data_IF_921012726824
#
_entry.id   IF_921012726824
#
_cell.length_a   1.000
_cell.length_b   1.000
_cell.length_c   1.000
_cell.angle_alpha   90.00
_cell.angle_beta   90.00
_cell.angle_gamma   90.00
#
_symmetry.space_group_name_H-M   'P 1'
#
loop_
_entity.id
_entity.type
_entity.pdbx_description
1 polymer ?
#
# COMPACT_ATOMS: atom_id res chain seq x y z
N UNK A 1 -30.10 -32.24 45.69
CA UNK A 1 -29.16 -32.80 47.04
C UNK A 1 -28.92 -31.63 47.99
N UNK A 2 -28.81 -31.57 49.09
CA UNK A 2 -28.71 -31.33 51.18
C UNK A 2 -27.32 -30.01 50.32
N UNK A 3 -26.74 -29.10 51.24
CA UNK A 3 -27.18 -28.54 52.55
C UNK A 3 -27.44 -27.19 52.17
N UNK A 4 -28.57 -26.49 53.28
CA UNK A 4 -28.23 -26.11 54.79
C UNK A 4 -27.45 -24.73 55.00
N UNK A 5 -27.48 -23.97 55.71
CA UNK A 5 -28.05 -23.42 56.95
C UNK A 5 -27.51 -22.35 57.69
N UNK A 6 -28.03 -21.66 58.70
CA UNK A 6 -27.46 -20.81 59.48
C UNK A 6 -26.00 -19.67 59.15
N UNK A 7 -26.20 -18.69 59.83
CA UNK A 7 -27.01 -17.89 61.04
C UNK A 7 -26.67 -16.35 61.28
N UNK A 8 -26.99 -15.21 61.58
CA UNK A 8 -27.47 -14.96 63.28
C UNK A 8 -29.10 -13.75 63.29
N UNK A 9 -29.66 -14.12 64.64
CA UNK A 9 -30.52 -12.72 64.93
C UNK A 9 -29.57 -11.74 65.61
N UNK A 10 -29.55 -11.06 65.90
CA UNK A 10 -30.24 -9.83 67.13
C UNK A 10 -30.29 -8.65 66.82
N UNK A 11 -31.67 -8.36 67.57
CA UNK A 11 -32.27 -7.05 67.76
C UNK A 11 -31.63 -6.73 69.02
N UNK A 12 -31.79 -4.97 69.22
CA UNK A 12 -32.32 -3.94 70.19
C UNK A 12 -31.59 -2.60 70.68
N UNK A 13 -32.89 -1.81 70.60
CA UNK A 13 -32.70 -0.71 70.68
C UNK A 13 -33.05 -0.33 72.32
N UNK A 14 -32.28 0.09 72.96
CA UNK A 14 -32.30 1.14 74.10
C UNK A 14 -30.79 1.88 74.89
N UNK A 15 -30.97 3.04 75.64
CA UNK A 15 -31.92 4.42 75.57
C UNK A 15 -31.53 4.97 76.46
N UNK A 16 -30.64 6.54 76.28
CA UNK A 16 -30.36 7.47 77.12
C UNK A 16 -29.87 7.41 78.50
N UNK A 17 -29.06 8.44 78.68
CA UNK A 17 -28.73 9.66 79.48
C UNK A 17 -27.49 10.25 79.47
N UNK A 18 -27.30 11.89 78.95
CA UNK A 18 -26.13 12.81 79.66
C UNK A 18 -24.80 12.80 79.35
N UNK A 19 -24.09 13.78 79.60
CA UNK A 19 -24.02 15.25 79.86
C UNK A 19 -24.08 16.50 78.09
N UNK A 20 -23.91 17.04 78.28
CA UNK A 20 -23.97 18.34 77.50
C UNK A 20 -22.27 18.80 77.18
N UNK A 21 -22.09 19.04 75.89
CA UNK A 21 -20.97 19.83 75.58
C UNK A 21 -21.30 21.07 74.56
N UNK A 22 -20.97 22.27 75.17
CA UNK A 22 -22.03 23.78 74.56
C UNK A 22 -21.23 24.36 73.44
N UNK A 23 -21.46 24.41 72.19
CA UNK A 23 -20.93 25.20 71.05
C UNK A 23 -21.90 26.26 70.39
N UNK A 24 -21.54 27.46 70.65
CA UNK A 24 -22.14 28.31 70.04
C UNK A 24 -22.01 28.56 68.69
N UNK A 25 -23.52 29.20 68.04
CA UNK A 25 -23.70 28.89 66.67
C UNK A 25 -23.65 30.45 66.19
N UNK A 26 -23.45 31.01 65.20
CA UNK A 26 -23.54 32.39 64.59
C UNK A 26 -24.84 32.25 63.70
N UNK A 27 -25.68 33.15 63.94
CA UNK A 27 -26.77 33.26 62.69
C UNK A 27 -26.45 33.26 61.37
N UNK A 28 -27.52 32.94 60.78
CA UNK A 28 -26.92 32.84 59.42
C UNK A 28 -28.60 32.95 58.84
N UNK A 29 -28.24 34.25 57.68
CA UNK A 29 -29.85 34.97 57.39
C UNK A 29 -30.52 34.35 56.17
N UNK A 30 -31.01 32.99 55.95
CA UNK A 30 -31.61 32.75 55.13
C UNK A 30 -32.43 31.53 55.25
N UNK A 31 -33.48 31.82 56.37
CA UNK A 31 -34.70 31.09 56.59
C UNK A 31 -36.23 31.68 56.25
N UNK A 32 -36.44 31.37 54.55
CA UNK A 32 -37.46 31.81 54.15
C UNK A 32 -39.05 31.96 55.05
N UNK A 33 -40.21 32.82 54.73
CA UNK A 33 -41.12 32.57 55.70
C UNK A 33 -41.93 31.49 54.88
N UNK A 34 -43.29 31.85 55.49
CA UNK A 34 -44.09 31.19 55.49
C UNK A 34 -45.03 32.07 54.62
N UNK A 35 -45.11 33.27 54.50
CA UNK A 35 -45.54 34.25 53.24
C UNK A 35 -44.76 34.18 51.87
N UNK A 36 -43.28 33.58 51.91
CA UNK A 36 -42.91 33.82 50.77
C UNK A 36 -43.63 32.86 49.51
N UNK A 37 -43.99 31.38 50.72
CA UNK A 37 -44.45 30.12 49.91
C UNK A 37 -46.04 30.24 48.96
N UNK A 38 -46.79 31.40 50.19
CA UNK A 38 -48.01 32.02 49.12
C UNK A 38 -47.75 32.67 48.24
N UNK A 39 -46.48 33.59 47.89
CA UNK A 39 -46.59 34.28 46.75
C UNK A 39 -45.61 34.02 45.53
N UNK A 40 -45.03 32.07 46.02
CA UNK A 40 -44.46 31.20 44.72
C UNK A 40 -45.61 30.86 44.06
N UNK A 41 -47.23 30.21 44.87
CA UNK A 41 -48.23 29.91 44.34
C UNK A 41 -48.85 30.54 43.39
N UNK A 42 -48.80 31.98 43.36
CA UNK A 42 -49.93 32.54 42.88
C UNK A 42 -48.73 33.31 41.40
N UNK A 43 -46.86 32.55 41.21
CA UNK A 43 -46.16 32.68 39.90
C UNK A 43 -46.54 31.67 39.24
N UNK A 44 -47.25 30.65 39.47
CA UNK A 44 -47.25 29.01 39.58
C UNK A 44 -48.49 28.84 38.10
N UNK A 45 -49.14 29.96 38.46
CA UNK A 45 -50.78 30.19 37.77
C UNK A 45 -50.32 31.15 36.55
N UNK A 46 -49.12 31.66 35.99
CA UNK A 46 -49.20 32.38 34.81
C UNK A 46 -48.36 31.77 33.86
N UNK A 47 -48.13 30.52 33.12
CA UNK A 47 -47.05 30.03 32.49
C UNK A 47 -47.91 30.39 31.19
N UNK A 48 -47.90 31.21 30.38
CA UNK A 48 -48.32 31.03 28.99
C UNK A 48 -48.03 29.92 27.63
N UNK A 49 -49.32 29.22 27.94
CA UNK A 49 -49.45 28.10 26.80
C UNK A 49 -48.96 28.58 25.37
N UNK A 50 -48.42 29.62 25.03
CA UNK A 50 -48.16 30.08 23.50
C UNK A 50 -46.53 28.98 23.42
N UNK A 51 -45.84 28.80 23.84
CA UNK A 51 -44.22 28.48 23.84
C UNK A 51 -44.08 27.30 23.45
N UNK A 52 -44.98 26.36 23.95
CA UNK A 52 -45.10 25.20 23.43
C UNK A 52 -45.11 24.82 22.25
N UNK A 53 -46.53 25.16 21.41
CA UNK A 53 -46.71 24.93 20.01
C UNK A 53 -46.06 25.26 19.53
N UNK A 54 -45.21 26.59 19.16
CA UNK A 54 -44.04 26.93 17.95
C UNK A 54 -42.39 26.11 18.00
N UNK A 55 -42.05 25.10 19.28
CA UNK A 55 -41.37 24.03 18.92
C UNK A 55 -42.14 22.83 18.66
N UNK A 56 -42.90 22.47 19.21
CA UNK A 56 -43.59 21.12 18.40
C UNK A 56 -43.99 20.85 17.11
N UNK A 57 -44.21 22.55 16.49
CA UNK A 57 -44.21 22.16 15.11
C UNK A 57 -42.80 22.59 14.21
N UNK A 58 -41.47 22.92 14.67
CA UNK A 58 -40.30 22.82 14.39
C UNK A 58 -40.21 21.43 14.18
N UNK A 59 -40.42 20.96 15.28
CA UNK A 59 -40.11 19.19 15.59
C UNK A 59 -40.48 18.43 14.52
N UNK A 60 -41.87 18.94 14.67
CA UNK A 60 -42.45 18.08 13.13
C UNK A 60 -42.16 18.20 11.70
N UNK A 61 -41.85 19.64 11.32
CA UNK A 61 -41.30 19.89 9.88
C UNK A 61 -39.95 19.25 9.76
N UNK A 62 -39.16 19.35 10.83
CA UNK A 62 -38.21 18.21 11.40
C UNK A 62 -37.79 16.99 11.12
N UNK A 63 -38.90 16.70 11.46
CA UNK A 63 -39.39 14.71 11.20
C UNK A 63 -39.93 14.40 9.81
N UNK A 64 -40.73 15.47 9.09
CA UNK A 64 -41.17 15.22 7.83
C UNK A 64 -39.99 15.57 6.86
N UNK A 65 -39.24 16.37 7.39
CA UNK A 65 -38.15 16.55 6.10
C UNK A 65 -37.47 15.31 6.16
N UNK A 66 -36.96 15.01 7.64
CA UNK A 66 -36.14 13.61 7.73
C UNK A 66 -36.77 12.01 6.83
N UNK A 67 -37.83 12.05 6.75
CA UNK A 67 -38.80 11.28 6.50
C UNK A 67 -38.93 11.34 5.11
N UNK A 68 -38.69 12.94 3.91
CA UNK A 68 -38.80 12.73 2.71
C UNK A 68 -37.25 12.28 2.54
N UNK A 69 -35.67 12.70 3.48
CA UNK A 69 -34.85 12.64 2.80
C UNK A 69 -34.44 10.97 2.76
N UNK A 70 -34.45 10.51 3.87
CA UNK A 70 -34.48 9.02 4.07
C UNK A 70 -35.86 8.41 2.57
N UNK A 71 -36.57 8.52 2.66
CA UNK A 71 -37.87 7.82 1.33
C UNK A 71 -37.09 8.64 0.35
N UNK A 72 -36.40 9.87 -0.12
CA UNK A 72 -35.65 9.88 -1.62
C UNK A 72 -34.35 9.03 -1.62
N UNK A 73 -33.48 8.72 -0.79
CA UNK A 73 -32.11 8.00 -0.41
C UNK A 73 -32.81 6.74 -0.71
N UNK A 74 -33.61 6.46 -0.26
CA UNK A 74 -34.01 4.61 -0.55
C UNK A 74 -34.75 4.35 -2.34
N UNK A 75 -35.51 5.32 -2.46
CA UNK A 75 -35.61 5.35 -4.01
C UNK A 75 -34.31 5.50 -5.09
N UNK A 76 -33.62 6.49 -4.76
CA UNK A 76 -32.68 6.28 -5.77
C UNK A 76 -31.75 5.34 -5.38
N UNK A 77 -31.63 4.51 -4.34
CA UNK A 77 -30.64 3.44 -3.83
C UNK A 77 -31.66 1.91 -4.75
N UNK A 78 -32.89 2.33 -4.84
CA UNK A 78 -33.55 1.22 -5.82
C UNK A 78 -33.55 1.52 -6.79
N UNK A 79 -33.56 2.94 -7.65
CA UNK A 79 -33.22 3.36 -8.87
C UNK A 79 -31.71 2.80 -9.46
N UNK A 80 -30.73 3.00 -8.37
CA UNK A 80 -29.29 2.61 -9.06
C UNK A 80 -29.08 1.00 -8.97
N UNK A 81 -29.98 0.30 -8.03
CA UNK A 81 -30.29 -0.85 -7.96
C UNK A 81 -30.52 -1.55 -8.97
N UNK A 82 -32.25 -1.67 -9.51
CA UNK A 82 -32.77 -1.46 -10.72
C UNK A 82 -31.59 -1.21 -12.16
N UNK A 83 -31.20 -0.27 -11.90
CA UNK A 83 -30.32 0.07 -13.41
C UNK A 83 -29.65 -0.68 -13.21
N UNK A 84 -28.36 -1.19 -12.17
CA UNK A 84 -27.45 -2.28 -12.26
C UNK A 84 -27.77 -3.56 -12.19
N UNK A 85 -28.92 -4.10 -11.88
CA UNK A 85 -29.71 -5.32 -11.93
C UNK A 85 -29.86 -5.22 -13.70
N UNK A 86 -30.66 -4.41 -14.38
CA UNK A 86 -30.89 -4.25 -15.47
C UNK A 86 -29.45 -4.02 -16.24
N UNK A 87 -28.19 -3.37 -16.20
CA UNK A 87 -26.94 -3.57 -16.90
C UNK A 87 -26.52 -5.10 -16.89
N UNK A 88 -26.60 -5.52 -15.68
CA UNK A 88 -25.78 -6.62 -15.50
C UNK A 88 -26.61 -7.91 -15.96
N UNK A 89 -27.89 -8.06 -16.50
CA UNK A 89 -29.02 -8.73 -17.28
C UNK A 89 -28.87 -8.61 -19.31
N UNK A 90 -28.48 -7.32 -19.26
CA UNK A 90 -28.32 -7.06 -20.67
C UNK A 90 -26.87 -7.27 -21.03
N UNK A 91 -25.73 -7.43 -20.28
CA UNK A 91 -24.77 -7.81 -20.25
C UNK A 91 -24.68 -9.25 -20.22
N UNK A 92 -25.28 -9.90 -19.45
CA UNK A 92 -25.29 -11.50 -19.36
C UNK A 92 -25.98 -12.06 -20.51
N UNK A 93 -27.18 -11.39 -21.10
CA UNK A 93 -27.86 -11.39 -22.34
C UNK A 93 -26.83 -11.56 -23.67
N UNK A 94 -25.92 -10.65 -23.91
CA UNK A 94 -24.98 -10.47 -24.65
C UNK A 94 -23.81 -11.78 -24.45
N UNK A 95 -23.68 -12.08 -23.36
CA UNK A 95 -22.37 -13.39 -22.77
C UNK A 95 -23.17 -14.34 -23.43
N UNK A 96 -24.51 -14.35 -23.49
CA UNK A 96 -25.12 -15.65 -23.94
C UNK A 96 -25.43 -15.90 -25.08
N UNK A 97 -25.84 -14.80 -25.91
CA UNK A 97 -25.91 -14.80 -27.35
C UNK A 97 -24.10 -14.75 -28.06
N UNK A 98 -23.05 -14.61 -27.25
CA UNK A 98 -22.04 -14.84 -27.91
C UNK A 98 -21.47 -16.12 -27.49
N UNK A 99 -22.19 -17.13 -26.96
CA UNK A 99 -21.88 -18.77 -26.70
C UNK A 99 -22.82 -19.59 -28.08
N UNK A 100 -23.61 -18.88 -29.21
CA UNK A 100 -24.57 -19.56 -29.43
C UNK A 100 -23.98 -19.47 -31.27
N UNK A 101 -22.83 -19.76 -31.89
CA UNK A 101 -23.00 -19.38 -33.33
C UNK A 101 -21.49 -19.88 -33.69
N UNK A 102 -21.13 -21.36 -34.02
CA UNK A 102 -19.85 -21.24 -34.40
C UNK A 102 -19.16 -21.34 -35.74
N UNK A 103 -19.65 -20.11 -36.35
CA UNK A 103 -18.92 -20.03 -37.44
C UNK A 103 -18.11 -19.12 -38.17
N UNK A 104 -16.42 -19.54 -38.33
CA UNK A 104 -15.79 -19.20 -39.24
C UNK A 104 -14.98 -17.61 -39.93
N UNK A 105 -16.20 -16.75 -39.53
CA UNK A 105 -15.78 -15.37 -40.35
C UNK A 105 -14.84 -14.44 -39.79
N UNK A 106 -15.05 -14.18 -38.60
CA UNK A 106 -13.90 -13.34 -38.14
C UNK A 106 -12.78 -13.72 -38.04
N UNK A 107 -12.11 -15.05 -38.46
CA UNK A 107 -10.62 -15.36 -38.51
C UNK A 107 -10.21 -15.17 -40.08
N UNK A 108 -11.62 -15.21 -41.01
CA UNK A 108 -11.20 -14.87 -42.44
C UNK A 108 -11.20 -12.83 -42.64
N UNK A 109 -12.06 -12.45 -41.26
CA UNK A 109 -12.16 -10.61 -42.22
C UNK A 109 -11.05 -10.22 -41.54
N UNK A 110 -10.25 -10.67 -40.29
CA UNK A 110 -8.99 -10.69 -39.60
C UNK A 110 -7.16 -10.66 -41.07
N UNK A 111 -7.68 -11.98 -41.39
CA UNK A 111 -6.95 -12.04 -42.11
C UNK A 111 -6.27 -11.16 -43.64
N UNK A 112 -7.81 -10.83 -43.99
CA UNK A 112 -7.80 -9.79 -45.34
C UNK A 112 -7.62 -8.27 -44.82
N UNK A 113 -7.80 -8.02 -43.76
CA UNK A 113 -7.15 -7.15 -43.11
C UNK A 113 -5.85 -6.95 -42.76
N UNK A 114 -4.91 -8.07 -42.12
CA UNK A 114 -3.68 -8.31 -42.11
C UNK A 114 -2.99 -8.15 -44.06
N UNK A 115 -3.80 -8.44 -44.88
CA UNK A 115 -3.40 -8.90 -46.44
C UNK A 115 -3.09 -7.32 -47.26
N UNK A 116 -4.26 -6.44 -47.04
CA UNK A 116 -4.76 -5.22 -47.03
C UNK A 116 -3.15 -4.16 -46.73
N UNK A 117 -3.17 -3.91 -45.39
CA UNK A 117 -1.89 -3.71 -44.61
C UNK A 117 -0.76 -4.08 -45.17
N UNK A 118 -0.28 -5.25 -45.73
CA UNK A 118 1.15 -5.68 -46.34
C UNK A 118 1.42 -5.31 -47.40
N UNK A 119 -0.28 -4.56 -48.23
CA UNK A 119 0.35 -4.03 -49.83
C UNK A 119 0.62 -2.74 -49.76
N UNK A 120 0.77 -2.33 -48.66
CA UNK A 120 0.79 -0.13 -48.94
C UNK A 120 1.87 -0.20 -48.07
N UNK A 121 2.93 -0.54 -48.86
CA UNK A 121 5.05 0.01 -48.57
C UNK A 121 5.38 -0.21 -50.18
N UNK A 122 6.05 1.51 -50.63
CA UNK A 122 6.81 1.60 -52.12
C UNK A 122 8.06 1.08 -51.99
N UNK A 123 8.73 0.20 -52.01
CA UNK A 123 10.15 0.27 -52.70
C UNK A 123 11.01 1.33 -52.20
N UNK A 124 12.27 1.06 -51.82
CA UNK A 124 13.24 2.11 -51.44
C UNK A 124 14.44 1.11 -52.19
N UNK A 125 15.18 1.85 -52.82
CA UNK A 125 15.96 1.17 -53.79
C UNK A 125 17.11 2.32 -52.95
N UNK A 126 18.96 1.78 -52.28
CA UNK A 126 19.81 2.13 -52.87
C UNK A 126 20.93 1.42 -53.13
N UNK A 127 22.06 1.52 -53.31
CA UNK A 127 23.40 0.21 -53.96
C UNK A 127 24.40 0.93 -52.69
N UNK A 128 24.95 -0.76 -52.74
CA UNK A 128 26.33 -1.07 -52.27
C UNK A 128 27.66 -0.39 -52.90
N UNK A 129 28.55 0.23 -51.88
CA UNK A 129 29.64 -1.17 -52.26
C UNK A 129 30.45 -1.87 -51.59
N UNK A 130 30.91 -2.92 -51.62
CA UNK A 130 32.05 -3.67 -51.87
C UNK A 130 33.51 -3.35 -50.74
N UNK A 131 33.90 -4.64 -50.36
CA UNK A 131 35.20 -5.14 -49.60
C UNK A 131 35.83 -4.38 -48.09
N UNK A 132 36.27 -5.40 -46.93
CA UNK A 132 37.46 -6.41 -47.25
C UNK A 132 37.43 -7.06 -46.14
N UNK A 133 38.21 -8.35 -46.43
CA UNK A 133 39.08 -9.57 -45.72
C UNK A 133 38.51 -9.44 -44.55
N UNK A 134 38.09 -10.88 -44.02
CA UNK A 134 38.83 -12.03 -43.89
C UNK A 134 40.31 -11.92 -43.02
N UNK A 135 40.09 -12.71 -41.61
CA UNK A 135 40.45 -14.27 -41.30
C UNK A 135 40.15 -14.88 -40.15
N UNK A 136 40.31 -16.06 -40.63
CA UNK A 136 40.53 -17.39 -39.48
C UNK A 136 40.55 -17.00 -38.07
N UNK A 137 40.83 -18.01 -37.08
CA UNK A 137 39.84 -19.47 -37.27
C UNK A 137 40.24 -19.89 -35.64
N UNK A 138 39.74 -20.77 -35.30
CA UNK A 138 39.65 -22.58 -35.04
C UNK A 138 37.88 -23.15 -34.61
N UNK A 139 37.36 -24.05 -35.39
CA UNK A 139 35.93 -24.65 -34.60
C UNK A 139 36.96 -25.51 -33.90
N UNK A 140 35.92 -26.70 -33.02
CA UNK A 140 35.21 -27.79 -32.69
C UNK A 140 34.27 -27.78 -32.87
N UNK A 141 33.61 -28.96 -33.89
CA UNK A 141 32.66 -29.21 -34.08
C UNK A 141 32.01 -30.19 -33.08
N UNK A 142 30.42 -30.16 -33.16
CA UNK A 142 29.51 -30.93 -32.70
C UNK A 142 28.09 -30.56 -33.32
N UNK A 143 27.17 -31.28 -34.07
CA UNK A 143 26.27 -30.46 -34.66
C UNK A 143 24.96 -30.46 -34.33
N UNK A 144 24.24 -29.22 -34.32
CA UNK A 144 22.35 -29.56 -35.03
C UNK A 144 21.94 -28.25 -35.14
N UNK A 145 21.28 -27.59 -36.21
CA UNK A 145 20.58 -26.40 -36.35
C UNK A 145 21.26 -25.23 -36.43
N UNK A 146 20.63 -24.24 -37.34
CA UNK A 146 20.78 -23.01 -37.37
C UNK A 146 19.37 -22.70 -36.35
N UNK A 147 19.86 -22.13 -34.79
CA UNK A 147 18.90 -21.41 -33.94
C UNK A 147 18.64 -20.16 -34.62
N UNK A 148 17.12 -20.15 -34.57
CA UNK A 148 16.85 -18.81 -34.78
C UNK A 148 16.91 -17.82 -33.75
N UNK A 149 17.86 -16.61 -33.77
CA UNK A 149 18.00 -15.48 -32.71
C UNK A 149 16.52 -15.70 -32.33
N UNK A 150 16.37 -15.15 -31.15
CA UNK A 150 14.95 -15.01 -30.40
C UNK A 150 14.82 -13.30 -30.33
N UNK A 151 13.38 -13.63 -31.50
CA UNK A 151 12.82 -12.36 -31.95
C UNK A 151 12.25 -11.32 -30.51
N UNK A 152 12.71 -10.55 -30.38
CA UNK A 152 12.33 -9.46 -29.56
C UNK A 152 11.09 -8.45 -29.80
N UNK A 153 9.73 -9.78 -29.75
CA UNK A 153 8.29 -9.36 -29.36
C UNK A 153 7.84 -10.59 -29.39
N UNK A 154 7.54 -10.47 -27.75
CA UNK A 154 6.06 -11.58 -27.82
C UNK A 154 5.99 -10.74 -26.03
N UNK A 155 4.77 -9.94 -25.76
CA UNK A 155 4.03 -9.56 -24.88
C UNK A 155 3.60 -10.64 -23.79
N UNK A 156 3.35 -11.42 -22.64
CA UNK A 156 2.47 -11.15 -21.67
C UNK A 156 1.29 -12.85 -22.52
N UNK A 157 1.88 -13.94 -22.14
CA UNK A 157 1.24 -14.94 -21.60
C UNK A 157 1.56 -16.33 -21.26
N UNK A 158 2.88 -15.83 -20.57
CA UNK A 158 3.39 -17.46 -19.68
C UNK A 158 4.45 -16.79 -18.53
N UNK A 159 3.67 -16.65 -17.75
CA UNK A 159 4.80 -16.54 -16.48
C UNK A 159 4.84 -18.17 -15.93
N UNK A 160 5.98 -18.83 -16.27
CA UNK A 160 6.08 -20.12 -15.71
C UNK A 160 6.29 -20.22 -14.23
N UNK A 161 5.36 -21.10 -13.47
CA UNK A 161 4.78 -21.45 -12.05
C UNK A 161 6.48 -21.92 -11.42
N UNK A 162 7.31 -22.03 -12.33
CA UNK A 162 8.58 -22.65 -11.37
C UNK A 162 9.14 -22.06 -10.63
N UNK A 163 9.74 -22.27 -9.25
CA UNK A 163 10.58 -21.51 -8.77
C UNK A 163 11.99 -20.55 -9.07
N UNK A 164 12.30 -19.41 -8.91
CA UNK A 164 13.32 -19.15 -9.09
C UNK A 164 14.50 -20.36 -8.54
N UNK A 165 15.29 -20.39 -9.14
CA UNK A 165 16.79 -21.52 -8.50
C UNK A 165 17.25 -20.71 -7.50
N UNK A 166 16.81 -21.47 -6.07
CA UNK A 166 17.74 -20.61 -4.85
C UNK A 166 19.32 -21.50 -4.89
N UNK A 167 20.00 -20.64 -4.50
CA UNK A 167 21.75 -21.24 -4.16
C UNK A 167 21.58 -20.95 -2.92
N UNK A 168 20.46 -21.57 -2.03
CA UNK A 168 20.68 -22.13 -0.74
C UNK A 168 20.64 -23.78 -0.63
N UNK A 169 21.86 -24.11 0.18
CA UNK A 169 22.04 -25.14 0.48
C UNK A 169 20.89 -25.70 1.68
N UNK A 170 20.58 -26.70 1.77
CA UNK A 170 19.62 -27.64 2.63
C UNK A 170 19.93 -27.25 4.39
N UNK A 171 20.91 -27.19 4.28
CA UNK A 171 21.65 -27.12 5.70
C UNK A 171 21.59 -25.60 6.34
N UNK A 172 21.66 -24.74 5.26
CA UNK A 172 21.68 -23.31 5.47
C UNK A 172 20.21 -22.98 6.04
N UNK A 173 19.25 -23.67 4.90
CA UNK A 173 17.82 -23.27 4.96
C UNK A 173 17.36 -24.00 6.09
N UNK A 174 17.83 -25.25 7.34
CA UNK A 174 17.12 -25.51 7.91
C UNK A 174 18.33 -24.44 9.81
N UNK A 175 19.13 -24.31 9.12
CA UNK A 175 19.50 -23.12 10.28
C UNK A 175 19.02 -22.01 10.27
N UNK A 176 18.25 -21.19 9.12
CA UNK A 176 17.47 -20.13 8.99
C UNK A 176 15.92 -20.55 9.57
N UNK A 177 15.75 -21.23 9.25
CA UNK A 177 14.02 -22.00 9.82
C UNK A 177 14.22 -21.85 11.20
N UNK A 178 15.20 -22.49 11.91
CA UNK A 178 15.65 -22.70 13.29
C UNK A 178 15.28 -21.53 14.13
N UNK A 179 16.41 -20.61 13.95
CA UNK A 179 16.57 -19.25 13.57
C UNK A 179 15.11 -18.42 14.10
N UNK A 180 14.24 -18.44 12.43
CA UNK A 180 13.29 -17.80 12.88
C UNK A 180 11.90 -18.39 13.59
N UNK A 181 12.32 -19.83 13.69
CA UNK A 181 11.18 -20.31 15.06
C UNK A 181 11.75 -20.47 16.10
N UNK A 182 12.95 -20.06 16.70
CA UNK A 182 13.02 -19.57 18.08
C UNK A 182 12.61 -17.72 18.12
N UNK A 183 12.91 -17.11 17.24
CA UNK A 183 12.32 -15.91 17.31
C UNK A 183 10.34 -15.87 17.62
N UNK A 184 9.61 -16.43 16.67
CA UNK A 184 8.82 -16.72 16.70
C UNK A 184 8.17 -17.79 17.85
N UNK A 185 8.70 -18.24 18.46
CA UNK A 185 8.49 -18.95 19.85
C UNK A 185 8.75 -18.27 21.08
N UNK A 186 9.73 -17.74 20.93
CA UNK A 186 10.57 -16.72 22.14
C UNK A 186 10.12 -15.21 22.13
N UNK A 187 8.99 -15.07 22.73
CA UNK A 187 8.18 -14.10 22.58
C UNK A 187 9.24 -12.80 23.73
N UNK A 188 9.85 -13.35 24.52
CA UNK A 188 10.75 -12.23 25.41
C UNK A 188 11.72 -11.72 24.84
N UNK A 189 12.27 -12.59 24.07
CA UNK A 189 13.71 -12.32 22.35
C UNK A 189 13.04 -11.46 21.73
N UNK A 190 12.01 -11.39 21.04
CA UNK A 190 11.24 -10.70 20.10
C UNK A 190 10.69 -9.27 20.33
N UNK A 191 10.29 -9.00 21.53
CA UNK A 191 10.10 -8.29 22.87
C UNK A 191 11.29 -6.77 22.68
N UNK A 192 12.32 -8.11 23.58
CA UNK A 192 13.64 -7.28 23.76
C UNK A 192 14.16 -6.77 22.54
N UNK A 193 14.09 -7.58 20.74
CA UNK A 193 14.95 -7.18 20.22
C UNK A 193 13.92 -5.91 19.32
N UNK A 194 12.80 -5.86 19.33
CA UNK A 194 11.89 -4.71 19.25
C UNK A 194 11.85 -3.85 19.79
N UNK A 195 12.37 -3.59 21.46
CA UNK A 195 12.83 -2.68 22.02
C UNK A 195 14.12 -1.91 21.44
N UNK A 196 15.16 -2.85 21.45
CA UNK A 196 16.46 -2.22 21.06
C UNK A 196 15.78 -1.58 19.70
N UNK A 197 15.40 -2.10 18.70
CA UNK A 197 14.84 -1.16 17.74
C UNK A 197 14.32 0.24 17.71
N UNK A 198 13.46 -0.26 18.87
CA UNK A 198 12.76 1.07 18.97
C UNK A 198 13.57 2.43 19.52
N UNK A 199 14.41 2.13 20.07
CA UNK A 199 16.02 2.52 20.72
C UNK A 199 16.53 3.24 19.63
N UNK A 200 16.85 2.64 18.72
CA UNK A 200 18.02 2.20 17.65
C UNK A 200 17.68 4.05 16.42
N UNK A 201 18.64 4.66 16.64
CA UNK A 201 18.35 6.05 15.93
C UNK A 201 19.65 5.86 15.18
N UNK A 202 20.11 6.14 13.32
CA UNK A 202 20.72 5.99 12.90
C UNK A 202 21.65 7.06 12.62
N UNK A 203 22.78 7.02 12.51
CA UNK A 203 23.74 8.59 12.72
C UNK A 203 24.80 8.47 11.49
N UNK A 204 24.73 9.82 10.49
CA UNK A 204 23.47 10.76 10.74
C UNK A 204 21.89 10.32 10.87
N UNK A 205 21.49 11.29 11.73
CA UNK A 205 19.93 11.32 11.08
C UNK A 205 19.73 12.18 10.84
N UNK A 206 19.85 13.50 10.30
CA UNK A 206 19.30 14.81 9.83
C UNK A 206 18.26 14.89 9.03
N UNK A 207 17.03 15.77 9.20
CA UNK A 207 16.28 15.74 8.01
C UNK A 207 15.94 17.29 7.50
N UNK A 208 17.13 17.93 7.96
CA UNK A 208 16.52 19.26 7.66
C UNK A 208 15.84 19.84 6.25
N UNK A 209 16.71 19.06 5.33
CA UNK A 209 16.42 19.28 3.55
C UNK A 209 14.51 19.08 4.06
N UNK A 210 13.72 18.50 4.04
CA UNK A 210 12.83 18.07 4.13
C UNK A 210 11.96 19.00 4.93
N UNK A 211 12.47 19.41 6.10
CA UNK A 211 11.59 20.04 6.94
C UNK A 211 11.65 21.59 6.87
N UNK A 212 12.54 22.07 5.67
CA UNK A 212 12.34 23.74 4.57
C UNK A 212 11.22 24.23 4.36
N UNK A 213 10.84 24.95 4.79
CA UNK A 213 9.34 25.74 4.43
C UNK A 213 8.88 25.32 3.33
N UNK A 214 9.95 25.73 1.89
CA UNK A 214 8.76 25.39 0.82
C UNK A 214 8.88 23.44 0.43
N UNK A 215 9.46 23.02 1.29
CA UNK A 215 9.07 21.34 1.26
C UNK A 215 8.50 20.46 2.07
N UNK A 216 7.81 21.35 3.66
CA UNK A 216 7.53 20.87 4.30
C UNK A 216 5.77 20.18 3.48
N UNK A 217 4.94 21.05 2.69
CA UNK A 217 3.95 20.82 2.02
C UNK A 217 4.00 19.99 1.23
N UNK A 218 5.45 19.41 0.52
CA UNK A 218 5.53 18.21 -0.15
C UNK A 218 5.34 16.73 0.95
N UNK A 219 5.35 16.73 2.14
CA UNK A 219 5.51 15.36 2.62
C UNK A 219 4.12 15.21 3.78
N UNK A 220 4.03 13.57 3.75
CA UNK A 220 2.37 13.20 3.75
C UNK A 220 2.58 13.31 5.31
N UNK A 221 3.91 12.82 6.00
CA UNK A 221 3.59 12.51 7.27
C UNK A 221 4.93 13.60 8.06
N UNK A 222 4.81 14.17 8.93
CA UNK A 222 6.02 15.01 9.54
C UNK A 222 7.41 14.11 10.28
N UNK A 223 6.83 12.83 10.61
CA UNK A 223 7.62 11.83 11.15
C UNK A 223 8.35 10.75 10.57
N UNK A 224 8.12 10.67 9.07
CA UNK A 224 8.79 10.31 8.31
C UNK A 224 9.26 11.50 6.96
N UNK A 225 10.76 11.43 6.84
CA UNK A 225 11.11 12.40 5.83
C UNK A 225 12.44 11.72 5.59
N UNK A 226 12.68 12.02 4.27
CA UNK A 226 14.26 11.21 3.44
C UNK A 226 15.16 12.15 4.41
N UNK A 227 16.06 11.17 4.85
CA UNK A 227 17.35 11.89 5.74
C UNK A 227 17.98 12.79 4.36
N UNK A 228 19.02 14.13 5.29
CA UNK A 228 19.71 15.10 4.31
C UNK A 228 20.98 14.10 3.47
N UNK A 229 21.57 12.98 3.97
CA UNK A 229 22.65 12.30 3.38
C UNK A 229 21.78 10.97 2.51
N UNK A 230 20.66 10.60 2.82
CA UNK A 230 20.17 9.61 2.01
C UNK A 230 18.73 10.20 1.31
N UNK A 231 18.79 10.87 0.43
CA UNK A 231 17.69 10.93 -0.17
C UNK A 231 17.35 11.53 -1.39
N UNK A 232 16.61 11.13 -2.18
CA UNK A 232 16.37 11.06 -3.80
C UNK A 232 16.12 12.75 -4.13
N UNK A 233 17.35 13.36 -5.09
CA UNK A 233 17.15 14.60 -5.80
C UNK A 233 17.07 15.05 -7.46
N UNK A 234 15.86 15.24 -7.40
CA UNK A 234 15.28 15.58 -8.42
C UNK A 234 16.22 16.85 -9.46
N UNK A 235 16.56 16.59 -10.56
CA UNK A 235 16.68 17.81 -11.19
C UNK A 235 15.92 19.03 -11.43
N UNK A 236 16.46 19.99 -11.12
CA UNK A 236 15.71 21.30 -10.68
C UNK A 236 15.40 21.91 -11.61
N UNK A 237 16.18 21.76 -12.87
CA UNK A 237 15.91 22.42 -14.12
C UNK A 237 14.93 21.74 -15.27
N UNK A 238 14.32 20.43 -14.53
CA UNK A 238 13.62 19.83 -15.03
C UNK A 238 12.00 19.91 -14.19
N UNK A 239 12.07 20.43 -13.09
CA UNK A 239 10.86 20.64 -12.00
C UNK A 239 9.80 21.81 -12.23
N UNK A 240 8.72 21.40 -11.77
CA UNK A 240 7.85 22.50 -12.25
C UNK A 240 8.06 24.04 -11.50
N UNK A 241 8.65 23.58 -9.85
CA UNK A 241 8.70 24.23 -8.65
C UNK A 241 10.08 24.80 -8.82
N UNK A 242 11.07 24.13 -9.43
CA UNK A 242 12.38 24.72 -9.72
C UNK A 242 13.55 24.42 -8.04
N UNK A 243 12.52 22.81 -7.78
CA UNK A 243 12.91 22.40 -6.53
C UNK A 243 13.59 21.30 -7.01
N UNK A 244 14.29 20.95 -6.36
CA UNK A 244 15.17 19.45 -6.27
C UNK A 244 14.62 18.07 -4.87
N UNK A 245 13.32 18.65 -4.49
CA UNK A 245 12.71 17.80 -2.95
C UNK A 245 11.88 17.39 -3.37
N UNK A 246 11.94 15.46 -3.20
CA UNK A 246 11.06 14.39 -2.67
C UNK A 246 10.99 13.90 -1.42
N UNK A 247 9.82 13.76 -1.16
CA UNK A 247 10.39 12.64 0.35
C UNK A 247 10.26 11.01 -0.34
N UNK A 248 11.41 10.60 -0.92
CA UNK A 248 11.99 9.31 -1.44
C UNK A 248 13.58 9.20 -0.85
N UNK A 249 13.90 7.91 -0.18
CA UNK A 249 15.02 7.18 -0.40
C UNK A 249 15.48 6.70 -1.06
N UNK A 250 17.04 6.34 -1.14
CA UNK A 250 17.39 5.43 -1.99
C UNK A 250 17.72 4.73 -1.03
N UNK A 251 17.74 3.01 -1.47
CA UNK A 251 17.96 1.58 -0.49
C UNK A 251 18.95 1.28 -0.91
N UNK A 252 20.05 0.68 -0.83
CA UNK A 252 21.29 -0.03 -1.04
C UNK A 252 20.99 -0.89 -0.34
N UNK A 253 21.20 -2.48 -1.23
CA UNK A 253 21.75 -3.53 -0.60
C UNK A 253 22.89 -4.25 -0.48
N UNK A 254 23.40 -4.12 -1.80
CA UNK A 254 24.86 -5.13 -1.64
C UNK A 254 25.90 -4.19 -2.46
N UNK A 255 25.22 -3.49 -3.64
CA UNK A 255 26.18 -2.63 -4.14
C UNK A 255 25.98 -0.98 -3.70
N UNK A 256 27.07 -0.29 -3.21
CA UNK A 256 26.55 1.24 -2.39
C UNK A 256 26.42 2.09 -3.65
N UNK A 257 26.78 1.93 -4.65
CA UNK A 257 26.70 2.47 -5.51
C UNK A 257 25.51 2.39 -6.84
N UNK A 258 25.04 1.27 -6.60
CA UNK A 258 23.25 1.24 -7.53
C UNK A 258 22.03 1.14 -6.40
N UNK A 259 21.08 2.07 -6.25
CA UNK A 259 20.31 1.49 -5.18
C UNK A 259 19.23 0.24 -5.39
N UNK A 260 19.35 -0.42 -4.78
CA UNK A 260 18.07 -1.64 -5.22
C UNK A 260 16.49 -1.40 -5.39
N UNK A 261 15.97 -0.56 -4.38
CA UNK A 261 14.80 0.17 -3.98
C UNK A 261 15.14 1.40 -3.89
N UNK A 262 13.78 2.18 -4.02
CA UNK A 262 13.57 3.49 -3.45
C UNK A 262 12.08 3.26 -2.66
N UNK A 263 12.77 4.26 -1.26
CA UNK A 263 11.49 3.99 -0.69
C UNK A 263 10.68 5.57 -0.85
N UNK A 264 9.49 5.92 -0.63
CA UNK A 264 8.88 7.09 -1.36
C UNK A 264 7.67 6.75 -0.48
N UNK A 265 7.05 8.15 0.10
CA UNK A 265 5.56 7.91 0.87
C UNK A 265 4.80 8.38 -0.71
N UNK A 266 3.47 7.78 -0.77
CA UNK A 266 2.67 7.84 -1.71
C UNK A 266 2.03 8.94 -2.15
N UNK A 267 2.12 9.49 -3.38
CA UNK A 267 1.86 10.74 -4.24
C UNK A 267 0.65 11.76 -3.60
N UNK A 268 1.15 12.72 -3.02
CA UNK A 268 0.40 13.91 -2.96
C UNK A 268 -0.12 14.22 -4.20
N UNK A 269 -1.66 15.46 -4.27
CA UNK A 269 -2.25 16.26 -5.30
C UNK A 269 -1.02 16.79 -5.93
N UNK A 270 -0.06 17.76 -4.94
CA UNK A 270 0.92 19.05 -5.43
C UNK A 270 2.06 17.91 -5.78
N UNK A 271 2.41 16.72 -5.65
CA UNK A 271 3.50 15.92 -5.44
C UNK A 271 3.64 14.41 -7.14
N UNK A 272 2.74 15.00 -7.75
CA UNK A 272 2.55 14.02 -8.66
C UNK A 272 3.50 13.84 -10.09
N UNK A 273 3.79 15.22 -10.13
CA UNK A 273 4.69 15.52 -11.13
C UNK A 273 6.19 15.30 -11.06
N UNK A 274 6.44 15.32 -9.23
CA UNK A 274 7.78 14.96 -9.06
C UNK A 274 8.04 13.84 -8.70
N UNK A 275 7.06 13.17 -8.12
CA UNK A 275 7.18 11.55 -8.42
C UNK A 275 7.24 10.77 -9.70
N UNK A 276 6.75 11.33 -10.74
CA UNK A 276 6.94 10.58 -12.07
C UNK A 276 8.17 11.49 -12.55
N UNK A 277 8.55 12.51 -12.05
CA UNK A 277 10.39 13.19 -12.39
C UNK A 277 11.14 11.91 -12.22
N UNK A 278 10.58 11.45 -10.53
CA UNK A 278 11.75 10.52 -10.01
C UNK A 278 11.84 9.19 -10.58
N UNK A 279 10.32 9.00 -11.03
CA UNK A 279 10.13 7.93 -12.01
C UNK A 279 11.34 7.52 -13.35
N UNK A 280 10.99 8.61 -13.98
CA UNK A 280 12.15 8.86 -14.97
C UNK A 280 13.22 9.06 -15.28
N UNK A 281 13.82 9.63 -13.90
CA UNK A 281 15.06 10.22 -13.75
C UNK A 281 16.08 9.11 -13.06
N UNK A 282 15.34 8.30 -12.12
CA UNK A 282 15.77 6.76 -11.46
C UNK A 282 15.88 5.69 -12.92
N UNK A 283 15.33 5.99 -13.83
CA UNK A 283 15.59 4.66 -14.67
C UNK A 283 14.58 3.74 -14.29
N UNK A 284 13.83 3.57 -13.45
CA UNK A 284 12.89 2.97 -12.52
C UNK A 284 11.78 2.54 -14.13
N UNK A 285 11.53 1.17 -13.77
CA UNK A 285 10.69 0.21 -15.06
C UNK A 285 9.55 -0.22 -13.92
N UNK A 286 9.39 -0.52 -12.42
CA UNK A 286 8.55 -1.28 -11.33
C UNK A 286 8.56 -0.64 -10.06
N UNK A 287 7.13 -0.37 -10.01
CA UNK A 287 6.86 0.59 -8.69
C UNK A 287 6.07 -0.38 -8.62
N UNK A 288 5.86 -0.38 -6.77
CA UNK A 288 5.04 -1.54 -5.90
C UNK A 288 4.64 -0.49 -5.38
N UNK A 289 3.24 -0.40 -5.21
CA UNK A 289 2.08 0.15 -4.49
C UNK A 289 1.46 -0.98 -3.35
N UNK A 290 1.69 -0.55 -2.05
CA UNK A 290 1.46 -1.32 -0.78
C UNK A 290 0.07 -0.61 -0.11
N UNK A 291 -0.81 0.11 -0.44
CA UNK A 291 -2.19 0.65 -0.53
C UNK A 291 -3.03 1.04 -1.29
N UNK A 292 -4.06 0.43 -0.45
CA UNK A 292 -5.11 1.80 -1.23
C UNK A 292 -5.14 3.03 -1.22
N UNK A 293 -6.34 3.53 -2.15
CA UNK A 293 -6.02 5.14 -2.11
C UNK A 293 -6.83 5.70 -0.95
N UNK A 294 -7.43 5.19 -0.23
CA UNK A 294 -8.16 5.72 1.24
C UNK A 294 -8.28 4.02 2.30
N UNK A 295 -8.25 4.43 2.90
CA UNK A 295 -8.85 3.57 4.24
C UNK A 295 -9.38 4.20 5.19
N UNK A 296 -10.26 3.81 6.16
CA UNK A 296 -11.50 4.21 6.96
C UNK A 296 -11.70 5.70 6.58
N UNK A 297 -11.79 6.63 5.39
CA UNK A 297 -12.45 7.35 5.53
C UNK A 297 -10.64 8.60 5.02
N UNK A 298 -9.71 8.00 4.94
CA UNK A 298 -8.33 9.10 5.26
C UNK A 298 -7.77 8.75 3.95
N UNK A 299 -7.45 9.56 2.83
CA UNK A 299 -6.38 9.53 2.00
C UNK A 299 -5.11 9.17 2.08
N UNK A 300 -4.72 7.45 1.77
CA UNK A 300 -3.52 7.10 2.09
C UNK A 300 -2.12 7.43 0.76
N UNK A 301 -3.26 7.24 -0.60
CA UNK A 301 -2.30 7.75 -1.69
C UNK A 301 -3.25 8.67 -2.75
N UNK A 302 -2.75 9.71 -3.23
CA UNK A 302 -3.58 10.23 -4.86
C UNK A 302 -3.05 9.12 -5.56
N UNK A 303 -4.59 9.68 -6.50
CA UNK A 303 -4.85 8.94 -7.79
C UNK A 303 -3.28 9.21 -8.72
N UNK A 304 -2.42 8.77 -9.06
CA UNK A 304 -1.52 9.58 -9.79
C UNK A 304 -1.23 9.02 -10.77
N UNK A 305 -1.79 7.93 -11.30
CA UNK A 305 -2.03 7.38 -13.02
C UNK A 305 -3.37 7.65 -13.50
N UNK A 306 -3.58 7.09 -14.98
CA UNK A 306 -4.74 7.26 -15.75
C UNK A 306 -5.89 6.05 -15.48
N UNK A 307 -7.15 6.05 -15.35
CA UNK A 307 -7.84 5.16 -15.30
C UNK A 307 -7.84 4.79 -16.54
N UNK A 308 -7.82 5.50 -17.99
CA UNK A 308 -8.32 5.45 -19.10
C UNK A 308 -7.03 5.68 -19.42
N UNK A 309 -6.53 5.66 -20.98
CA UNK A 309 -6.00 6.50 -21.97
C UNK A 309 -4.90 6.70 -21.20
N UNK A 310 -4.32 8.44 -21.57
CA UNK A 310 -3.09 9.23 -21.08
C UNK A 310 -3.49 10.36 -20.39
N UNK A 311 -2.83 10.51 -19.09
CA UNK A 311 -2.64 11.77 -18.67
C UNK A 311 -1.36 12.80 -18.61
N UNK A 312 -1.00 14.08 -18.78
CA UNK A 312 0.05 14.68 -18.74
C UNK A 312 0.90 15.20 -17.34
N UNK A 313 1.81 14.59 -16.74
CA UNK A 313 1.83 15.06 -15.56
C UNK A 313 3.56 15.92 -15.84
N UNK A 314 3.26 17.46 -15.75
CA UNK A 314 4.15 18.02 -15.73
C UNK A 314 4.28 18.03 -17.55
N UNK A 315 5.83 17.09 -17.87
CA UNK A 315 6.04 17.06 -19.29
C UNK A 315 6.30 15.35 -19.71
N UNK A 316 5.49 14.59 -18.14
CA UNK A 316 5.81 13.41 -18.67
C UNK A 316 4.16 12.88 -18.78
N UNK A 317 4.16 12.09 -19.86
CA UNK A 317 2.57 11.53 -20.32
C UNK A 317 3.13 9.99 -20.27
N UNK A 318 1.98 9.87 -19.19
CA UNK A 318 1.70 8.29 -18.88
C UNK A 318 0.58 7.77 -19.50
N UNK A 319 0.38 6.77 -20.68
CA UNK A 319 -0.55 6.09 -20.79
C UNK A 319 -0.98 4.34 -20.40
N UNK A 320 -2.19 4.36 -19.51
CA UNK A 320 -2.53 2.66 -19.32
C UNK A 320 -2.95 2.06 -20.49
N UNK A 321 -1.46 0.85 -20.67
CA UNK A 321 -1.18 -0.07 -21.51
C UNK A 321 -2.50 -1.23 -21.25
N UNK A 322 -2.38 -1.63 -20.67
CA UNK A 322 -3.42 -2.83 -19.41
C UNK A 322 -3.43 -2.72 -17.96
N UNK A 323 -4.56 -3.17 -17.79
CA UNK A 323 -4.68 -3.40 -16.46
C UNK A 323 -5.37 -5.15 -15.86
N UNK A 324 -4.58 -5.66 -15.05
CA UNK A 324 -5.23 -7.00 -15.03
C UNK A 324 -5.19 -7.16 -13.37
N UNK A 325 -6.31 -7.54 -13.08
CA UNK A 325 -6.50 -8.08 -11.98
C UNK A 325 -6.52 -9.48 -11.91
N UNK A 326 -5.79 -10.14 -11.13
CA UNK A 326 -4.89 -11.34 -10.84
C UNK A 326 -5.76 -12.16 -9.26
N UNK A 327 -5.86 -11.40 -8.23
CA UNK A 327 -6.65 -12.23 -7.14
C UNK A 327 -7.53 -10.63 -6.43
N UNK A 328 -8.18 -10.57 -5.85
CA UNK A 328 -9.05 -10.03 -4.12
C UNK A 328 -7.59 -8.95 -3.75
N UNK A 329 -6.32 -9.62 -3.57
CA UNK A 329 -5.69 -8.53 -2.64
C UNK A 329 -4.57 -7.16 -3.85
N UNK A 330 -4.54 -7.77 -5.39
CA UNK A 330 -3.55 -6.66 -5.79
C UNK A 330 -3.95 -7.37 -7.00
N UNK A 331 -3.70 -6.35 -7.89
CA UNK A 331 -3.55 -6.34 -9.76
C UNK A 331 -2.35 -5.64 -9.97
N UNK A 332 -2.03 -5.79 -11.41
CA UNK A 332 -0.79 -5.37 -12.17
C UNK A 332 -1.71 -4.50 -13.24
N UNK A 333 -0.80 -3.01 -13.59
CA UNK A 333 -1.07 -2.16 -14.69
C UNK A 333 0.41 -1.59 -15.53
N UNK A 334 0.13 -1.87 -16.55
CA UNK A 334 2.05 -1.45 -17.61
C UNK A 334 1.03 -0.18 -18.21
N UNK A 335 1.97 0.90 -17.92
CA UNK A 335 1.77 2.09 -18.47
C UNK A 335 2.95 1.90 -19.63
N UNK A 336 3.30 3.08 -20.50
CA UNK A 336 4.03 3.39 -21.17
C UNK A 336 4.00 5.36 -21.32
N UNK A 337 5.07 5.24 -20.36
CA UNK A 337 5.80 6.31 -20.25
C UNK A 337 6.67 7.18 -21.29
N UNK A 338 6.04 8.31 -21.37
CA UNK A 338 7.08 9.23 -22.74
C UNK A 338 7.02 10.62 -22.05
N UNK A 339 8.56 11.39 -21.87
CA UNK A 339 9.37 12.44 -21.83
C UNK A 339 8.75 13.30 -23.10
N UNK A 340 7.96 14.32 -22.89
CA UNK A 340 7.51 15.25 -23.95
C UNK A 340 8.63 16.34 -24.50
N UNK A 341 9.40 16.86 -23.99
CA UNK A 341 10.62 17.06 -24.46
C UNK A 341 11.68 16.24 -25.08
N UNK A 342 12.09 14.89 -24.78
CA UNK A 342 13.24 14.30 -25.32
C UNK A 342 12.31 13.30 -26.57
N UNK A 343 11.08 13.15 -26.21
CA UNK A 343 10.46 11.87 -26.92
C UNK A 343 10.94 10.72 -26.80
N UNK A 344 11.39 10.70 -25.66
CA UNK A 344 11.97 9.20 -25.21
C UNK A 344 10.85 8.19 -24.57
N UNK A 345 10.73 7.02 -24.73
CA UNK A 345 9.96 6.29 -24.03
C UNK A 345 10.12 5.18 -23.16
N UNK A 346 9.35 4.69 -22.50
CA UNK A 346 9.64 3.67 -21.63
C UNK A 346 8.16 2.26 -21.39
N UNK A 347 8.38 1.37 -21.34
CA UNK A 347 7.17 0.70 -20.36
C UNK A 347 7.54 0.98 -18.55
N UNK A 348 6.58 1.02 -18.09
CA UNK A 348 6.83 0.89 -16.78
C UNK A 348 5.42 0.20 -15.86
N UNK A 349 5.99 -0.88 -14.97
CA UNK A 349 4.87 -1.87 -14.41
C UNK A 349 4.76 -1.63 -13.06
N UNK A 350 3.28 -1.16 -12.61
CA UNK A 350 2.96 -0.83 -11.32
C UNK A 350 1.98 -2.24 -10.90
N UNK A 351 3.08 -2.56 -9.20
CA UNK A 351 2.20 -3.99 -8.86
C UNK A 351 1.82 -3.01 -7.44
N UNK A 352 -0.36 -3.30 -7.71
CA UNK A 352 -0.70 -2.54 -6.84
C UNK A 352 -1.40 -3.34 -5.39
N UNK A 353 -1.06 -3.82 -4.85
CA UNK A 353 -1.33 -4.39 -3.58
C UNK A 353 -1.87 -3.70 -3.01
N UNK A 354 -4.01 -3.73 -3.00
CA UNK A 354 -4.73 -2.75 -2.38
C UNK A 354 -5.78 -3.64 -1.01
N UNK A 355 -5.41 -4.86 -0.53
CA UNK A 355 -5.74 -5.06 0.64
C UNK A 355 -5.16 -4.63 2.02
N UNK A 356 -3.88 -4.25 1.64
CA UNK A 356 -2.91 -4.26 3.20
C UNK A 356 -3.09 -2.83 3.75
N UNK A 357 -3.87 -3.04 4.58
CA UNK A 357 -4.14 -1.76 5.12
C UNK A 357 -3.21 -1.39 6.23
N UNK A 358 -3.32 -0.12 6.83
CA UNK A 358 -2.03 0.73 7.05
C UNK A 358 -1.54 0.15 9.08
N UNK A 359 -3.31 -0.01 9.41
CA UNK A 359 -3.05 -0.73 11.04
C UNK A 359 -2.90 -2.24 11.25
N UNK A 360 -2.69 -3.02 10.15
CA UNK A 360 -2.75 -4.46 10.10
C UNK A 360 -1.66 -5.04 8.95
N UNK A 361 -1.55 -5.83 9.45
CA UNK A 361 -0.48 -7.03 8.84
C UNK A 361 -1.34 -7.65 7.68
N UNK A 362 -0.86 -8.29 6.34
CA UNK A 362 -1.80 -9.64 5.69
C UNK A 362 -2.10 -10.90 6.64
N UNK A 363 -3.58 -11.34 6.33
CA UNK A 363 -4.08 -12.34 7.01
C UNK A 363 -2.97 -13.47 6.90
N UNK A 364 -3.00 -13.94 5.76
CA UNK A 364 -1.64 -14.67 5.13
C UNK A 364 -0.68 -14.22 4.30
N UNK A 365 0.80 -14.87 4.64
CA UNK A 365 1.94 -14.59 4.04
C UNK A 365 1.86 -14.79 2.68
N UNK A 366 1.21 -15.87 2.52
CA UNK A 366 1.29 -16.66 0.95
C UNK A 366 1.11 -15.39 -0.16
N UNK A 367 -0.45 -14.72 0.16
CA UNK A 367 -0.82 -13.81 -0.87
C UNK A 367 0.58 -12.54 -1.29
N UNK A 368 1.66 -12.02 -0.22
CA UNK A 368 2.30 -11.33 -0.19
C UNK A 368 3.55 -12.12 -0.64
N UNK A 369 3.47 -13.32 -1.16
CA UNK A 369 5.10 -13.76 -1.45
C UNK A 369 4.63 -14.17 -3.02
N UNK A 370 3.55 -14.87 -3.26
CA UNK A 370 2.74 -14.42 -4.69
C UNK A 370 3.27 -13.26 -5.30
N UNK A 371 3.03 -12.13 -4.62
CA UNK A 371 2.99 -11.17 -5.43
C UNK A 371 4.32 -10.75 -5.26
N UNK A 372 4.92 -11.31 -4.37
CA UNK A 372 6.42 -10.50 -4.48
C UNK A 372 7.27 -11.51 -6.16
N UNK A 373 6.95 -12.71 -5.70
CA UNK A 373 7.96 -13.52 -6.82
C UNK A 373 6.59 -12.91 -8.39
N UNK A 374 5.60 -12.31 -8.39
CA UNK A 374 5.43 -11.39 -9.55
C UNK A 374 6.01 -10.32 -10.27
N UNK A 375 6.79 -9.29 -8.40
CA UNK A 375 7.46 -8.41 -9.15
C UNK A 375 8.70 -9.34 -8.98
N UNK A 376 9.40 -9.96 -9.04
CA UNK A 376 10.31 -10.71 -8.93
C UNK A 376 10.70 -11.10 -10.72
N UNK A 377 9.67 -11.66 -10.93
CA UNK A 377 9.67 -12.16 -12.17
C UNK A 377 9.48 -11.05 -13.25
N UNK A 378 9.14 -9.98 -13.06
CA UNK A 378 9.21 -8.53 -13.70
C UNK A 378 10.81 -8.28 -14.34
N UNK A 379 10.22 -8.05 -15.81
CA UNK A 379 11.47 -7.31 -16.48
C UNK A 379 12.25 -6.39 -15.75
N UNK A 380 13.42 -6.21 -15.38
CA UNK A 380 14.21 -5.03 -14.74
C UNK A 380 15.59 -4.55 -15.79
N UNK A 381 16.07 -3.18 -16.04
CA UNK A 381 16.78 -3.62 -16.70
C UNK A 381 18.17 -3.60 -15.76
N UNK A 382 19.50 -3.16 -16.18
CA UNK A 382 20.16 -3.69 -15.10
C UNK A 382 20.72 -2.08 -14.48
N UNK A 383 20.75 -2.34 -12.90
CA UNK A 383 20.77 -1.45 -12.52
C UNK A 383 19.70 -0.32 -12.10
N UNK A 384 18.74 -0.52 -12.50
CA UNK A 384 17.38 0.30 -12.33
C UNK A 384 16.76 0.00 -10.90
N UNK A 385 16.56 0.79 -9.90
CA UNK A 385 15.91 0.61 -8.51
C UNK A 385 13.95 0.27 -8.92
N UNK A 386 13.78 -0.35 -7.76
CA UNK A 386 12.06 -0.70 -7.73
C UNK A 386 11.57 0.19 -6.69
N UNK A 387 10.74 1.37 -7.32
CA UNK A 387 10.22 2.42 -6.84
C UNK A 387 8.90 1.12 -5.23
N UNK A 388 8.87 1.35 -4.52
CA UNK A 388 8.17 1.08 -3.01
C UNK A 388 7.77 2.07 -2.57
N UNK A 389 6.47 1.89 -2.45
CA UNK A 389 5.57 2.90 -1.65
C UNK A 389 4.38 2.15 -0.96
N UNK A 390 3.81 2.97 -0.01
CA UNK A 390 2.66 2.89 0.84
C UNK A 390 1.84 4.15 0.85
N UNK A 391 1.41 4.37 2.44
CA UNK A 391 1.39 6.18 2.85
C UNK A 391 2.36 6.53 2.61
N UNK A 392 2.99 6.36 3.98
CA UNK A 392 3.81 7.22 4.46
C UNK A 392 5.62 6.99 3.99
N UNK A 393 5.82 5.57 3.28
CA UNK A 393 6.72 5.20 2.52
C UNK A 393 7.84 4.25 4.17
N UNK A 394 7.10 3.94 4.73
CA UNK A 394 7.85 3.77 5.84
C UNK A 394 7.08 2.23 6.61
N UNK A 395 5.67 2.20 6.86
CA UNK A 395 5.80 0.87 7.16
C UNK A 395 5.95 -0.11 6.37
N UNK A 396 4.44 -0.44 5.88
CA UNK A 396 4.66 -1.35 4.57
C UNK A 396 5.35 -1.57 3.73
N UNK A 397 5.97 -0.02 3.52
CA UNK A 397 7.57 -0.37 3.04
C UNK A 397 8.41 -0.67 3.04
N UNK A 398 8.81 -0.60 4.23
CA UNK A 398 9.91 -1.39 5.01
C UNK A 398 9.79 -2.75 5.04
N UNK A 399 8.08 -3.07 5.77
CA UNK A 399 8.29 -4.19 5.93
C UNK A 399 8.50 -5.12 4.39
N UNK A 400 7.51 -5.00 3.57
CA UNK A 400 8.19 -5.73 1.82
C UNK A 400 9.76 -5.42 1.70
N UNK A 401 9.97 -4.30 1.51
CA UNK A 401 11.66 -4.46 1.55
C UNK A 401 12.54 -5.49 2.72
N UNK A 402 12.03 -5.40 3.52
CA UNK A 402 12.80 -6.01 4.68
C UNK A 402 12.47 -7.37 4.13
N UNK A 403 11.24 -8.03 3.86
CA UNK A 403 11.23 -9.98 3.20
C UNK A 403 11.70 -9.91 2.32
N UNK A 404 11.99 -8.83 1.14
CA UNK A 404 12.50 -8.57 -0.05
C UNK A 404 13.68 -9.09 -0.02
N UNK A 405 14.50 -8.26 0.75
CA UNK A 405 15.63 -8.58 0.94
C UNK A 405 16.58 -9.55 1.63
N UNK A 406 16.19 -9.50 3.29
CA UNK A 406 16.01 -10.94 3.37
C UNK A 406 16.15 -12.14 2.60
N UNK A 407 14.95 -12.48 1.55
CA UNK A 407 15.09 -13.69 0.37
C UNK A 407 15.77 -13.47 -0.42
N UNK A 408 15.90 -12.34 -0.38
CA UNK A 408 17.15 -12.22 -1.82
C UNK A 408 18.84 -12.40 -1.49
N UNK A 409 19.02 -12.38 -0.17
CA UNK A 409 19.83 -12.42 0.90
C UNK A 409 20.64 -13.92 0.39
N UNK A 410 19.60 -14.67 1.28
CA UNK A 410 19.46 -16.16 1.28
C UNK A 410 19.23 -16.83 -0.25
N UNK A 411 18.74 -16.33 -1.31
CA UNK A 411 18.81 -16.90 -2.73
C UNK A 411 20.64 -16.41 -3.43
N UNK A 412 20.99 -15.78 -2.90
CA UNK A 412 22.49 -15.53 -3.44
C UNK A 412 23.19 -16.67 -2.69
N UNK A 413 23.14 -16.70 -1.42
CA UNK A 413 23.69 -18.25 -0.74
C UNK A 413 24.52 -17.62 0.23
N UNK A 414 23.62 -16.06 1.06
CA UNK A 414 24.24 -16.05 2.55
C UNK A 414 23.77 -17.68 3.22
N UNK A 415 24.71 -17.43 4.43
CA UNK A 415 24.74 -18.39 5.23
C UNK A 415 23.87 -18.01 6.40
N UNK A 416 24.00 -16.81 7.09
CA UNK A 416 23.77 -16.36 8.08
C UNK A 416 22.71 -15.01 7.98
N UNK A 417 21.82 -14.96 8.84
CA UNK A 417 20.55 -13.77 8.02
C UNK A 417 20.63 -13.06 9.53
N UNK A 418 20.66 -12.11 9.86
CA UNK A 418 20.29 -10.92 10.84
C UNK A 418 19.27 -9.95 10.15
N UNK A 419 17.85 -10.48 10.58
CA UNK A 419 16.39 -9.50 9.95
C UNK A 419 16.27 -8.71 11.25
N UNK A 420 16.91 -8.35 12.22
CA UNK A 420 16.67 -7.18 13.03
C UNK A 420 18.31 -6.02 12.38
N UNK A 421 19.63 -6.49 12.46
CA UNK A 421 20.52 -5.76 11.71
C UNK A 421 20.59 -5.77 10.40
N UNK A 422 19.32 -6.62 9.51
CA UNK A 422 18.78 -6.11 8.25
C UNK A 422 17.81 -4.62 8.15
N UNK A 423 17.28 -4.72 9.75
CA UNK A 423 16.06 -3.32 9.88
C UNK A 423 17.01 -2.07 9.82
N UNK A 424 17.86 -2.44 11.22
CA UNK A 424 19.32 -1.22 11.28
C UNK A 424 19.30 -0.92 9.99
N UNK A 425 19.79 -1.33 9.37
CA UNK A 425 20.21 -0.78 7.72
C UNK A 425 19.34 -0.21 6.69
N UNK A 426 18.07 -0.56 7.12
CA UNK A 426 17.00 0.26 6.61
C UNK A 426 16.89 1.30 6.89
N UNK A 427 16.71 1.44 8.40
CA UNK A 427 16.87 2.67 9.40
C UNK A 427 17.59 3.56 9.46
N UNK A 428 18.97 3.38 9.57
CA UNK A 428 20.02 3.55 8.55
C UNK A 428 20.18 4.85 7.14
N UNK A 429 18.79 4.55 6.49
CA UNK A 429 18.62 4.81 4.92
C UNK A 429 17.14 5.43 5.18
N UNK A 430 16.57 5.15 5.69
CA UNK A 430 15.09 5.88 5.81
C UNK A 430 14.78 5.68 7.02
N UNK A 431 14.02 6.93 7.79
CA UNK A 431 13.73 6.70 9.43
C UNK A 431 12.06 5.72 9.20
N UNK A 432 12.31 5.46 10.18
CA UNK A 432 11.01 4.41 10.90
C UNK A 432 10.47 3.43 9.63
N UNK A 433 11.31 3.10 8.66
CA UNK A 433 11.33 1.53 8.39
C UNK A 433 10.49 0.34 9.14
N UNK A 434 9.56 -0.35 8.60
CA UNK A 434 9.17 -1.18 9.97
C UNK A 434 8.55 -0.68 11.47
N UNK A 435 7.41 0.09 10.93
CA UNK A 435 6.50 0.93 12.32
C UNK A 435 6.03 0.12 13.51
N UNK A 436 5.26 -0.84 13.28
CA UNK A 436 4.98 -1.75 14.39
C UNK A 436 5.79 -3.46 14.30
N UNK A 437 5.58 -3.77 15.65
CA UNK A 437 5.76 -4.87 16.60
C UNK A 437 5.44 -5.91 15.37
N UNK A 438 4.58 -6.03 15.04
CA UNK A 438 3.31 -6.96 14.56
C UNK A 438 4.24 -6.87 13.13
N UNK A 439 3.96 -5.39 12.69
CA UNK A 439 5.09 -5.54 10.95
C UNK A 439 6.15 -6.31 11.29
N UNK A 440 7.08 -6.37 12.06
CA UNK A 440 8.13 -6.91 12.03
C UNK A 440 8.38 -8.97 12.63
N UNK A 441 7.06 -9.45 13.64
CA UNK A 441 6.83 -10.16 13.83
C UNK A 441 6.10 -11.21 12.25
N UNK A 442 5.24 -10.26 11.28
CA UNK A 442 4.80 -10.22 10.01
C UNK A 442 5.90 -10.93 9.41
N UNK A 443 7.37 -10.03 9.30
CA UNK A 443 7.93 -9.98 8.41
C UNK A 443 8.74 -11.31 8.91
N UNK A 444 9.45 -11.76 9.84
CA UNK A 444 10.06 -12.86 10.31
C UNK A 444 8.99 -14.41 9.54
N UNK A 445 7.65 -13.99 10.01
CA UNK A 445 6.70 -15.68 9.72
C UNK A 445 6.64 -15.56 8.59
N UNK A 446 7.14 -14.46 7.40
CA UNK A 446 6.55 -14.61 5.93
C UNK A 446 7.73 -14.87 5.56
N UNK A 447 8.97 -14.72 5.97
CA UNK A 447 10.23 -15.49 6.00
C UNK A 447 10.64 -17.05 5.95
N UNK A 448 10.08 -17.18 7.50
CA UNK A 448 10.08 -18.61 7.97
C UNK A 448 9.15 -19.59 7.28
N UNK A 449 8.34 -19.13 6.33
CA UNK A 449 7.40 -19.76 5.54
C UNK A 449 7.86 -19.87 4.07
N UNK A 450 8.80 -18.98 3.44
CA UNK A 450 9.33 -18.51 2.06
C UNK A 450 10.35 -20.08 2.30
N UNK A 451 11.27 -20.14 3.59
CA UNK A 451 12.31 -20.63 3.25
C UNK A 451 12.12 -22.38 3.73
N UNK A 452 10.55 -22.50 4.56
CA UNK A 452 9.66 -24.26 4.73
C UNK A 452 9.48 -24.59 2.97
N UNK A 453 8.60 -23.04 2.38
CA UNK A 453 8.54 -23.91 0.82
C UNK A 453 9.44 -24.08 0.29
N UNK A 454 10.97 -23.59 0.10
CA UNK A 454 11.67 -23.65 -0.46
C UNK A 454 12.83 -25.09 -0.13
N UNK A 455 12.80 -25.36 0.94
CA UNK A 455 13.25 -26.39 1.74
C UNK A 455 12.18 -27.92 0.92
N UNK A 456 10.70 -27.86 0.78
CA UNK A 456 10.25 -28.78 0.29
C UNK A 456 10.44 -29.23 -1.19
N UNK A 457 10.90 -28.10 -1.57
CA UNK A 457 10.75 -28.54 -3.66
C UNK A 457 12.31 -29.04 -3.49
N UNK A 458 13.29 -28.74 -2.54
CA UNK A 458 15.07 -29.25 -2.75
C UNK A 458 15.07 -30.64 -2.88
N UNK A 459 15.63 -31.39 -3.40
CA UNK A 459 16.56 -33.29 -2.94
C UNK A 459 16.75 -33.50 -1.79
N UNK A 460 15.79 -33.84 -1.49
CA UNK A 460 16.48 -34.77 0.27
C UNK A 460 17.81 -35.73 -0.11
#
# INVERSE_FOLDING_TARGET
>A
MIPQNNLLFFCHLYSVVSPAVTFQVRSNAQNITTADVANLRSKLNQIPTKYSRSESLKFLILTVISIICITGVLIASSVVYCLRHRSHHKLKEKLTNLGSDPTTDATATYQELCRQRMAVKPPVEKPDPIHSSRINSVSSQLSDGPMPSPSARTSTSSWSEEPAHSNMDISTGHMILAYMEDHLKNKTRLESEWEALCAYQAEPNATTMGQRDGNVKKNRASTVIAYDHCRITLKAENNQGNSDYINASPIMDHDPRNPAYIATQGPLPSTVADFWQMVWESGCVVIVMLTPLTENGVKQCYHYWPDEGSNLYHIYEVNLVSEHVWCEDFLVRSFYLKNMQTNETRTVTQFHYHTWLNDQTPETSQTLLDFRRKVNKCYRGRSCPVIVHCSDGAGRTGTYILIDMVLNKMAKGAKEIDIAATLEHLRDQRPGMVQTKDQFEFALTTVAEEVNAILKILPQ
#
